data_IF_632645459359
#
_entry.id   IF_632645459359
#
_cell.length_a   1.000
_cell.length_b   1.000
_cell.length_c   1.000
_cell.angle_alpha   90.00
_cell.angle_beta   90.00
_cell.angle_gamma   90.00
#
_symmetry.space_group_name_H-M   'P 1'
#
loop_
_entity.id
_entity.type
_entity.pdbx_description
1 polymer ?
#
# COMPACT_ATOMS: atom_id res chain seq x y z
N UNK A 1 5.18 20.84 -7.59
CA UNK A 1 4.82 20.63 -8.86
C UNK A 1 3.49 19.52 -8.79
N UNK A 2 2.79 19.81 -9.44
CA UNK A 2 1.34 18.41 -9.96
C UNK A 2 1.96 17.70 -10.79
N UNK A 3 2.40 16.42 -10.14
CA UNK A 3 2.97 15.35 -11.34
C UNK A 3 1.87 15.17 -12.24
N UNK A 4 2.11 15.20 -13.86
CA UNK A 4 1.51 14.60 -15.05
C UNK A 4 1.52 12.98 -15.07
N UNK A 5 0.25 12.63 -14.96
CA UNK A 5 0.12 11.06 -14.98
C UNK A 5 -0.57 10.47 -13.94
N UNK A 6 -0.88 9.21 -13.78
CA UNK A 6 -1.87 8.50 -12.75
C UNK A 6 -0.85 8.27 -11.76
N UNK A 7 -1.54 9.10 -10.30
CA UNK A 7 -0.94 8.92 -8.81
C UNK A 7 -0.82 7.61 -8.45
N UNK A 8 0.57 7.51 -7.97
CA UNK A 8 1.01 5.92 -7.59
C UNK A 8 0.99 6.75 -5.71
N UNK A 9 0.41 6.31 -4.97
CA UNK A 9 0.44 6.70 -2.97
C UNK A 9 1.15 5.30 -2.86
N UNK A 10 2.07 6.16 -1.99
CA UNK A 10 3.29 4.73 -1.10
C UNK A 10 3.04 5.06 0.13
N UNK A 11 2.61 4.21 0.93
CA UNK A 11 2.81 3.45 2.32
C UNK A 11 3.82 3.24 2.69
N UNK A 12 4.88 4.11 3.48
CA UNK A 12 6.23 2.68 4.27
C UNK A 12 5.59 2.50 5.57
N UNK A 13 6.23 1.53 5.74
CA UNK A 13 6.22 0.69 7.10
C UNK A 13 6.74 1.44 8.07
N UNK A 14 6.93 0.58 9.48
CA UNK A 14 7.02 0.93 10.76
C UNK A 14 8.37 0.36 11.25
N UNK A 15 9.54 0.52 11.65
CA UNK A 15 9.81 2.04 11.29
C UNK A 15 10.11 2.79 9.91
N UNK A 16 10.03 2.95 9.15
CA UNK A 16 10.36 3.68 8.11
C UNK A 16 9.91 5.08 7.71
N UNK A 17 10.24 5.43 6.45
CA UNK A 17 10.04 7.13 5.95
C UNK A 17 9.77 7.18 4.62
N UNK A 18 9.49 8.06 4.11
CA UNK A 18 8.81 8.56 2.42
C UNK A 18 10.36 7.68 1.48
N UNK A 19 11.41 8.09 2.06
CA UNK A 19 13.23 7.57 1.67
C UNK A 19 13.38 6.40 1.62
N UNK A 20 12.34 5.55 2.21
CA UNK A 20 12.27 3.79 1.59
C UNK A 20 12.58 3.89 0.18
N UNK A 21 11.35 4.88 -0.23
CA UNK A 21 10.80 4.75 -1.36
C UNK A 21 11.53 5.12 -2.51
N UNK A 22 12.60 5.91 -2.21
CA UNK A 22 13.65 6.66 -3.12
C UNK A 22 13.84 6.37 -4.53
N UNK A 23 14.25 5.14 -5.07
CA UNK A 23 14.20 4.50 -5.91
C UNK A 23 13.03 3.92 -7.16
N UNK A 24 12.18 3.60 -6.20
CA UNK A 24 10.51 3.73 -6.95
C UNK A 24 9.92 4.99 -7.38
N UNK A 25 10.50 5.91 -6.80
CA UNK A 25 9.74 7.24 -7.19
C UNK A 25 10.53 7.54 -8.57
N UNK A 26 11.64 7.17 -8.64
CA UNK A 26 12.43 7.66 -10.09
C UNK A 26 11.91 6.77 -10.94
N UNK A 27 12.33 5.25 -10.79
CA UNK A 27 11.34 4.50 -12.16
C UNK A 27 10.33 4.84 -12.16
N UNK A 28 9.26 5.09 -11.50
CA UNK A 28 7.86 5.17 -11.53
C UNK A 28 7.54 6.55 -12.64
N UNK A 29 8.76 7.87 -12.21
CA UNK A 29 8.61 9.25 -12.97
C UNK A 29 9.23 8.61 -14.41
N UNK A 30 10.31 8.18 -14.56
CA UNK A 30 10.34 7.80 -15.85
C UNK A 30 10.01 7.25 -16.76
N UNK A 31 8.40 6.68 -15.85
CA UNK A 31 7.43 5.46 -16.89
C UNK A 31 5.95 6.88 -17.01
N UNK A 32 6.04 8.10 -16.95
CA UNK A 32 5.07 8.83 -16.98
C UNK A 32 3.86 8.83 -15.51
N UNK A 33 4.27 8.46 -14.28
CA UNK A 33 3.46 7.91 -13.25
C UNK A 33 3.78 8.80 -12.23
N UNK A 34 3.10 9.84 -11.62
CA UNK A 34 3.10 10.73 -10.55
C UNK A 34 3.42 9.66 -9.57
N UNK A 35 4.41 9.70 -8.87
CA UNK A 35 5.02 8.80 -7.75
C UNK A 35 5.26 9.62 -6.22
N UNK A 36 4.32 9.51 -5.43
CA UNK A 36 4.11 10.51 -4.07
C UNK A 36 4.28 9.53 -2.70
N UNK A 37 5.48 9.54 -2.13
CA UNK A 37 4.99 8.72 -0.93
C UNK A 37 5.29 10.11 0.09
N UNK A 38 4.07 9.77 1.00
CA UNK A 38 3.97 10.83 2.02
C UNK A 38 5.16 10.56 3.28
N UNK A 39 5.20 10.85 4.31
CA UNK A 39 5.81 10.40 5.35
C UNK A 39 4.07 10.66 6.27
N UNK A 40 3.22 9.37 7.15
CA UNK A 40 2.40 9.72 7.78
C UNK A 40 2.43 10.65 8.65
N UNK A 41 1.19 10.82 9.50
CA UNK A 41 1.43 11.85 10.55
C UNK A 41 2.24 11.12 11.90
N UNK A 42 2.80 11.89 12.53
CA UNK A 42 3.33 11.80 13.15
C UNK A 42 5.33 11.46 12.34
N UNK A 43 5.49 11.10 11.37
CA UNK A 43 6.85 10.47 11.02
C UNK A 43 7.74 11.77 9.90
N UNK A 44 8.84 11.63 10.16
CA UNK A 44 9.38 12.60 9.73
C UNK A 44 9.47 13.96 9.27
N UNK A 45 8.64 15.00 8.54
CA UNK A 45 8.77 16.02 8.29
C UNK A 45 7.20 15.95 8.63
N UNK A 46 6.38 15.58 8.38
CA UNK A 46 4.72 15.28 9.10
C UNK A 46 4.74 15.68 10.12
N UNK A 47 3.79 16.71 10.31
CA UNK A 47 3.30 17.33 11.69
C UNK A 47 2.61 15.70 12.39
N UNK A 48 2.74 15.57 14.02
CA UNK A 48 2.19 14.65 14.62
C UNK A 48 1.40 15.25 15.46
N UNK A 49 0.10 15.50 16.14
CA UNK A 49 -0.47 15.84 17.32
C UNK A 49 -0.16 15.26 18.65
N UNK A 50 0.25 16.12 19.51
CA UNK A 50 0.87 15.22 20.94
C UNK A 50 0.07 14.47 21.32
N UNK A 51 -1.72 14.67 20.95
CA UNK A 51 -2.75 14.07 21.50
C UNK A 51 -2.37 12.29 21.02
N UNK A 52 -2.76 11.34 21.78
CA UNK A 52 -3.21 9.98 21.26
C UNK A 52 -3.80 9.65 20.19
N UNK A 53 -5.26 10.30 20.62
CA UNK A 53 -6.46 9.95 20.16
C UNK A 53 -6.63 10.45 18.68
N UNK A 54 -5.39 11.68 18.56
CA UNK A 54 -5.69 12.07 16.95
C UNK A 54 -4.71 10.75 16.47
N UNK A 55 -4.31 9.34 16.59
CA UNK A 55 -3.67 8.48 15.87
C UNK A 55 -4.21 7.48 15.31
N UNK A 56 -5.87 7.60 15.31
CA UNK A 56 -6.89 6.68 15.17
C UNK A 56 -7.09 6.09 13.29
N UNK A 57 -7.43 5.33 12.77
CA UNK A 57 -7.17 5.12 11.51
C UNK A 57 -7.66 5.68 10.64
N UNK A 58 -9.03 6.45 11.08
CA UNK A 58 -9.75 7.64 10.53
C UNK A 58 -9.10 8.47 10.64
N UNK A 59 -8.26 9.06 11.50
CA UNK A 59 -7.11 10.51 11.08
C UNK A 59 -6.83 9.98 10.22
N UNK A 60 -5.48 9.24 10.00
CA UNK A 60 -4.71 8.49 9.29
C UNK A 60 -5.42 8.29 7.49
N UNK A 61 -6.18 8.30 7.56
CA UNK A 61 -7.11 7.72 6.31
C UNK A 61 -7.70 9.54 5.71
N UNK A 62 -8.08 10.27 6.89
CA UNK A 62 -8.24 11.68 6.54
C UNK A 62 -7.23 12.07 5.64
N UNK A 63 -6.45 12.17 6.70
CA UNK A 63 -4.87 12.82 5.84
C UNK A 63 -4.46 12.41 4.50
N UNK A 64 -5.09 10.72 4.24
CA UNK A 64 -4.56 10.62 2.89
C UNK A 64 -5.66 10.84 2.04
N UNK A 65 -6.69 11.13 2.54
CA UNK A 65 -7.69 11.44 1.14
C UNK A 65 -7.27 12.88 1.09
N UNK A 66 -7.55 13.55 2.12
CA UNK A 66 -7.36 15.32 1.97
C UNK A 66 -5.79 15.35 0.84
N UNK A 67 -5.19 14.41 1.10
CA UNK A 67 -3.90 14.43 0.09
C UNK A 67 -3.83 14.23 -0.84
N UNK A 68 -4.82 13.08 -1.43
CA UNK A 68 -5.10 12.63 -2.90
C UNK A 68 -6.29 13.82 -3.55
N UNK A 69 -6.98 14.74 -2.86
CA UNK A 69 -7.68 15.88 -3.31
C UNK A 69 -6.81 16.64 -3.73
N UNK A 70 -5.52 17.30 -2.35
CA UNK A 70 -5.04 18.52 -3.00
C UNK A 70 -4.21 18.39 -4.21
N UNK A 71 -4.17 17.22 -4.58
CA UNK A 71 -3.05 16.57 -5.25
C UNK A 71 -4.36 16.78 -6.47
N UNK A 72 -5.66 17.15 -6.90
CA UNK A 72 -5.78 16.90 -7.25
C UNK A 72 -6.46 15.67 -8.49
N UNK A 73 -6.40 14.56 -7.80
CA UNK A 73 -6.32 13.41 -7.98
C UNK A 73 -7.92 12.87 -8.25
N UNK A 74 -8.53 12.09 -8.99
CA UNK A 74 -9.82 11.47 -8.59
C UNK A 74 -9.57 9.90 -7.93
N UNK A 75 -8.54 8.97 -8.51
CA UNK A 75 -8.47 7.99 -8.39
C UNK A 75 -6.94 7.33 -8.10
N UNK A 76 -6.59 6.53 -7.30
CA UNK A 76 -5.25 6.39 -7.03
C UNK A 76 -4.13 4.67 -7.16
N UNK A 77 -3.35 4.50 -7.60
CA UNK A 77 -2.87 3.07 -7.12
C UNK A 77 -2.12 3.50 -6.31
N UNK A 78 -2.30 2.43 -5.35
CA UNK A 78 -1.64 2.25 -3.71
C UNK A 78 -0.70 1.15 -4.03
N UNK A 79 0.72 1.50 -3.20
CA UNK A 79 1.69 0.75 -2.91
C UNK A 79 2.22 0.37 -2.01
N UNK A 80 2.39 -0.55 -0.75
CA UNK A 80 3.22 -0.29 0.39
C UNK A 80 3.65 -1.59 1.00
N UNK A 81 4.18 -1.00 2.31
CA UNK A 81 4.41 -2.18 3.23
C UNK A 81 4.06 -2.76 4.71
N UNK A 82 4.29 -4.27 4.41
CA UNK A 82 4.00 -4.74 6.37
C UNK A 82 3.75 -3.66 7.00
N UNK A 83 3.90 -2.83 7.99
CA UNK A 83 3.42 -2.21 9.10
C UNK A 83 2.00 -1.42 8.90
N UNK A 84 2.02 -1.46 8.19
CA UNK A 84 0.90 -0.46 7.35
C UNK A 84 -0.45 -1.04 6.51
N UNK A 85 -0.29 -2.70 6.36
CA UNK A 85 -1.13 -3.11 5.52
C UNK A 85 -2.82 -2.71 5.76
N UNK A 86 -2.91 -2.74 7.19
CA UNK A 86 -4.38 -2.43 7.66
C UNK A 86 -4.47 -0.66 6.95
N UNK A 87 -3.73 -0.28 6.96
CA UNK A 87 -3.99 1.50 6.33
C UNK A 87 -4.29 1.32 4.97
N UNK A 88 -3.96 0.08 4.77
CA UNK A 88 -4.00 -0.12 3.07
C UNK A 88 -5.37 -0.38 2.50
N UNK A 89 -5.60 -1.69 3.24
CA UNK A 89 -6.62 -2.46 3.32
C UNK A 89 -7.88 -2.07 3.54
N UNK A 90 -8.00 -1.39 4.64
CA UNK A 90 -8.78 -0.24 4.78
C UNK A 90 -9.27 1.17 4.00
N UNK A 91 -8.49 1.55 3.27
CA UNK A 91 -8.43 2.69 2.04
C UNK A 91 -9.19 2.34 0.62
N UNK A 92 -9.05 0.91 0.36
CA UNK A 92 -9.58 0.01 -0.54
C UNK A 92 -10.83 -0.45 -0.37
N UNK A 93 -11.23 -1.02 0.94
CA UNK A 93 -12.59 -1.28 1.37
C UNK A 93 -13.36 0.16 1.84
N UNK A 94 -12.98 1.17 2.59
CA UNK A 94 -13.71 2.15 2.82
C UNK A 94 -13.89 3.46 1.47
N UNK A 95 -12.82 3.38 0.22
CA UNK A 95 -12.56 4.19 -0.71
C UNK A 95 -12.80 3.71 -1.93
N UNK A 96 -13.11 2.41 -2.36
CA UNK A 96 -13.05 1.82 -3.75
C UNK A 96 -13.38 2.63 -4.94
N UNK A 97 -14.05 3.86 -4.82
CA UNK A 97 -14.29 5.05 -5.56
C UNK A 97 -12.81 5.36 -5.90
N UNK A 98 -11.79 5.49 -5.31
CA UNK A 98 -10.95 6.41 -4.99
C UNK A 98 -9.75 5.33 -5.52
N UNK A 99 -9.38 4.49 -5.16
CA UNK A 99 -8.51 2.90 -4.94
C UNK A 99 -9.17 2.23 -6.73
N UNK A 100 -7.45 2.53 -7.98
CA UNK A 100 -7.72 1.96 -9.02
C UNK A 100 -6.83 0.14 -8.68
N UNK A 101 -6.03 0.18 -7.81
CA UNK A 101 -5.62 -1.08 -7.53
C UNK A 101 -4.71 -0.69 -6.39
N UNK A 102 -3.81 -1.92 -5.50
CA UNK A 102 -3.58 -1.25 -4.59
C UNK A 102 -2.28 -3.02 -4.83
N UNK A 103 -1.16 -2.45 -4.07
CA UNK A 103 -0.16 -3.59 -4.33
C UNK A 103 0.51 -3.64 -2.61
N UNK A 104 0.14 -4.82 -2.12
CA UNK A 104 0.86 -4.79 -0.68
C UNK A 104 1.89 -6.16 -0.77
N UNK A 105 2.93 -5.30 0.03
CA UNK A 105 4.14 -6.00 0.20
C UNK A 105 4.02 -6.96 1.58
N UNK A 106 3.60 -7.54 1.90
CA UNK A 106 3.76 -8.35 3.05
C UNK A 106 2.19 -8.55 3.45
N UNK A 107 1.51 -8.26 4.53
CA UNK A 107 0.27 -9.11 5.04
C UNK A 107 -1.04 -9.62 4.37
N UNK A 108 -1.01 -10.42 4.11
CA UNK A 108 -2.58 -10.82 3.55
C UNK A 108 -3.68 -10.40 3.86
N UNK A 109 -4.59 -9.79 3.15
CA UNK A 109 -6.08 -9.92 3.42
C UNK A 109 -6.75 -10.49 4.39
N UNK A 110 -7.11 -10.13 5.53
CA UNK A 110 -8.06 -10.95 6.15
C UNK A 110 -8.96 -10.56 6.61
N UNK A 111 -10.23 -11.05 6.11
CA UNK A 111 -11.80 -10.20 5.88
C UNK A 111 -11.96 -10.48 7.33
N UNK A 112 -12.69 -9.50 7.86
CA UNK A 112 -13.53 -9.71 9.09
C UNK A 112 -14.07 -10.62 9.23
N UNK A 113 -14.33 -11.34 10.39
CA UNK A 113 -14.93 -12.63 10.78
C UNK A 113 -15.66 -12.10 11.98
N UNK A 114 -17.48 -12.02 11.76
CA UNK A 114 -18.09 -11.74 13.19
C UNK A 114 -17.89 -12.35 13.90
N UNK A 115 -17.40 -13.69 13.93
CA UNK A 115 -17.83 -14.72 15.33
C UNK A 115 -16.64 -15.27 15.95
N UNK A 116 -15.32 -13.96 15.43
CA UNK A 116 -14.24 -14.12 16.13
C UNK A 116 -13.51 -12.63 16.50
N UNK A 117 -13.51 -12.55 17.38
CA UNK A 117 -12.29 -10.91 17.42
C UNK A 117 -11.66 -10.62 16.94
N UNK A 118 -11.12 -9.38 16.17
CA UNK A 118 -9.67 -9.67 15.44
C UNK A 118 -8.55 -10.12 16.12
N UNK A 119 -8.85 -9.63 17.24
CA UNK A 119 -7.43 -9.90 18.69
C UNK A 119 -7.32 -11.48 18.76
N UNK A 120 -8.76 -12.03 18.76
CA UNK A 120 -8.68 -13.75 18.84
C UNK A 120 -7.66 -14.59 17.53
N UNK A 121 -8.58 -13.83 16.52
CA UNK A 121 -7.69 -14.39 15.24
C UNK A 121 -6.14 -14.13 15.75
N UNK A 122 -5.60 -13.02 15.62
CA UNK A 122 -4.55 -12.03 15.57
C UNK A 122 -3.42 -13.36 16.92
N UNK A 123 -4.42 -13.58 17.98
CA UNK A 123 -3.95 -14.62 19.11
C UNK A 123 -3.55 -15.66 18.25
N UNK A 124 -4.74 -16.36 17.59
CA UNK A 124 -4.70 -17.74 17.28
C UNK A 124 -3.62 -18.00 16.38
N UNK A 125 -3.26 -16.91 15.12
CA UNK A 125 -2.34 -17.33 14.13
C UNK A 125 -1.06 -16.50 14.40
N UNK A 126 -0.51 -15.30 15.90
CA UNK A 126 0.68 -15.41 16.24
C UNK A 126 1.00 -16.05 17.57
N UNK A 127 0.13 -16.48 18.11
CA UNK A 127 0.19 -17.48 19.32
C UNK A 127 1.22 -16.84 20.00
N UNK A 128 0.95 -15.32 20.19
CA UNK A 128 1.08 -14.36 21.13
C UNK A 128 2.80 -13.63 21.17
N UNK A 129 3.44 -14.61 19.79
CA UNK A 129 4.31 -14.19 19.52
C UNK A 129 4.31 -13.14 17.85
N UNK A 130 4.62 -11.96 18.25
CA UNK A 130 4.94 -11.00 17.07
C UNK A 130 5.85 -10.98 16.23
N UNK A 131 5.97 -12.15 15.65
CA UNK A 131 7.11 -12.55 14.37
C UNK A 131 6.32 -11.90 13.47
N UNK A 132 7.00 -11.43 12.34
CA UNK A 132 7.08 -10.74 11.55
C UNK A 132 7.38 -11.56 10.30
N UNK A 133 6.37 -12.89 10.06
CA UNK A 133 6.99 -13.69 8.70
C UNK A 133 6.17 -13.96 7.99
N UNK A 134 5.20 -13.28 7.68
CA UNK A 134 4.13 -13.50 6.29
C UNK A 134 4.73 -12.20 5.13
N UNK A 135 5.92 -13.36 4.41
CA UNK A 135 5.99 -11.88 2.99
C UNK A 135 5.27 -12.32 2.11
N UNK A 136 4.08 -11.80 1.56
CA UNK A 136 3.55 -11.91 0.57
C UNK A 136 3.66 -10.47 -0.44
N UNK A 137 3.17 -11.20 -1.83
CA UNK A 137 3.26 -10.35 -2.56
C UNK A 137 1.78 -10.07 -3.30
N UNK A 138 0.62 -9.32 -3.04
CA UNK A 138 -0.57 -9.44 -3.04
C UNK A 138 -0.98 -8.05 -4.01
N UNK A 139 -1.53 -8.46 -5.30
CA UNK A 139 -1.92 -7.21 -6.07
C UNK A 139 -3.52 -7.31 -5.89
N UNK A 140 -3.94 -6.23 -5.65
CA UNK A 140 -5.90 -5.97 -5.63
C UNK A 140 -6.08 -5.10 -7.24
N UNK A 141 -6.78 -5.78 -7.35
CA UNK A 141 -7.67 -4.77 -8.54
C UNK A 141 -9.45 -4.47 -7.94
N UNK A 142 -9.94 -3.15 -8.31
CA UNK A 142 -11.11 -3.15 -8.79
C UNK A 142 -11.81 -3.20 -10.03
N UNK A 143 -12.77 -4.38 -10.43
CA UNK A 143 -13.58 -4.87 -11.09
C UNK A 143 -15.08 -4.56 -11.11
N UNK A 144 -15.37 -3.36 -11.27
CA UNK A 144 -16.61 -3.41 -11.34
C UNK A 144 -16.92 -2.27 -10.22
N UNK A 145 -17.77 -3.22 -8.64
CA UNK A 145 -18.01 -3.50 -7.69
C UNK A 145 -16.98 -4.56 -6.67
N UNK A 146 -16.17 -5.35 -7.36
CA UNK A 146 -15.89 -6.59 -6.48
C UNK A 146 -14.25 -6.35 -6.76
N UNK A 147 -13.70 -6.58 -5.82
CA UNK A 147 -12.10 -6.56 -5.31
C UNK A 147 -11.43 -8.18 -6.01
N UNK A 148 -10.67 -8.07 -6.96
CA UNK A 148 -10.15 -9.43 -7.22
C UNK A 148 -8.49 -9.21 -6.38
N UNK A 149 -8.53 -10.32 -5.86
CA UNK A 149 -7.36 -10.71 -5.22
C UNK A 149 -6.17 -11.91 -6.34
N UNK A 150 -4.91 -11.69 -6.23
CA UNK A 150 -3.84 -12.02 -6.57
C UNK A 150 -2.91 -12.01 -5.94
N UNK A 151 -2.82 -13.59 -5.40
CA UNK A 151 -1.34 -13.57 -4.25
C UNK A 151 -0.09 -13.93 -5.63
N UNK A 152 0.62 -13.08 -5.54
CA UNK A 152 2.37 -13.24 -6.29
C UNK A 152 2.71 -14.32 -5.85
N UNK A 153 3.70 -15.16 -7.09
CA UNK A 153 4.67 -16.37 -6.16
C UNK A 153 6.06 -15.74 -5.83
N UNK A 154 6.65 -15.76 -4.88
CA UNK A 154 8.03 -15.61 -4.77
C UNK A 154 9.28 -15.45 -6.03
N UNK A 155 8.65 -16.70 -5.96
CA UNK A 155 9.76 -17.35 -7.48
C UNK A 155 9.91 -16.30 -8.37
N UNK A 156 8.74 -15.57 -9.06
CA UNK A 156 8.57 -14.55 -10.04
C UNK A 156 8.93 -13.48 -9.59
N UNK A 157 9.56 -13.25 -8.74
CA UNK A 157 10.37 -11.82 -8.28
C UNK A 157 11.84 -12.09 -7.97
N UNK A 158 12.68 -13.08 -7.44
CA UNK A 158 13.44 -13.30 -7.06
C UNK A 158 14.76 -13.85 -8.30
N UNK A 159 15.23 -13.45 -8.73
CA UNK A 159 16.45 -13.80 -9.96
C UNK A 159 17.79 -13.35 -8.82
N UNK A 160 18.63 -14.27 -8.87
CA UNK A 160 19.92 -14.23 -8.07
C UNK A 160 20.94 -12.96 -9.18
N UNK A 161 21.34 -11.95 -8.16
CA UNK A 161 22.35 -11.36 -8.58
C UNK A 161 21.79 -9.47 -9.15
N UNK A 162 21.18 -8.90 -9.04
CA UNK A 162 20.21 -7.38 -9.38
C UNK A 162 19.56 -7.11 -8.49
N UNK A 163 19.85 -5.26 -7.99
CA UNK A 163 19.01 -5.14 -6.72
C UNK A 163 18.15 -5.32 -6.67
N UNK A 164 17.27 -6.07 -5.51
CA UNK A 164 15.98 -6.48 -5.28
C UNK A 164 14.71 -5.47 -5.48
N UNK A 165 15.43 -4.47 -5.39
CA UNK A 165 13.88 -3.29 -5.90
C UNK A 165 14.01 -2.73 -6.89
N UNK A 166 14.26 -2.83 -8.19
CA UNK A 166 13.91 -2.33 -9.31
C UNK A 166 13.62 -3.49 -10.20
N UNK A 167 14.02 -4.72 -10.54
CA UNK A 167 13.25 -5.55 -11.70
C UNK A 167 11.69 -6.08 -10.50
N UNK A 168 11.79 -5.44 -9.65
CA UNK A 168 10.28 -6.11 -8.85
C UNK A 168 8.75 -5.39 -9.59
N UNK A 169 9.36 -3.81 -9.85
CA UNK A 169 8.43 -2.70 -10.53
C UNK A 169 8.47 -2.82 -11.70
N UNK A 170 9.02 -3.75 -12.82
CA UNK A 170 8.96 -4.08 -14.34
C UNK A 170 7.72 -4.92 -13.88
N UNK A 171 7.35 -6.23 -13.47
CA UNK A 171 7.02 -7.00 -13.38
C UNK A 171 5.36 -6.52 -13.07
N UNK A 172 5.05 -5.74 -12.34
CA UNK A 172 4.12 -5.49 -11.53
C UNK A 172 3.51 -4.32 -12.55
N UNK A 173 4.12 -3.62 -12.93
CA UNK A 173 3.13 -2.09 -14.49
C UNK A 173 3.14 -2.99 -14.73
N UNK A 174 3.97 -3.93 -15.76
CA UNK A 174 3.62 -4.62 -16.72
C UNK A 174 2.54 -5.78 -16.45
N UNK A 175 2.01 -6.29 -15.94
CA UNK A 175 0.87 -6.84 -15.29
C UNK A 175 -0.38 -6.08 -14.99
N UNK A 176 0.22 -4.87 -14.42
CA UNK A 176 -1.48 -3.81 -14.53
C UNK A 176 -1.46 -3.11 -15.64
N UNK A 177 -0.51 -3.11 -16.81
CA UNK A 177 -1.09 -2.82 -18.00
C UNK A 177 -1.00 -4.11 -18.84
N UNK A 178 -1.17 -5.46 -18.16
CA UNK A 178 -1.04 -6.55 -19.18
C UNK A 178 -2.82 -7.39 -19.19
N UNK A 179 -3.23 -6.90 -17.87
CA UNK A 179 -4.48 -7.42 -17.28
C UNK A 179 -4.98 -6.71 -16.46
N UNK A 180 -4.97 -4.98 -15.89
CA UNK A 180 -5.81 -4.65 -15.86
C UNK A 180 -6.80 -3.76 -16.35
N UNK A 181 -5.94 -3.99 -17.68
CA UNK A 181 -6.39 -2.75 -18.98
C UNK A 181 -6.97 -3.32 -20.38
N UNK A 182 -7.68 -4.47 -20.07
CA UNK A 182 -8.29 -5.36 -21.36
C UNK A 182 -9.51 -5.32 -20.73
#
# INVERSE_FOLDING_TARGET
MKGQGPLVLFFHGFPELWYSWRRQILSLAARGYFAVPPDLRGYGVTDGPPDLSAYTIFHLFGDLVALIESLGQEKVFVVGLASEAVLQWNLCLLRPDRVTALVNWSVAFAPHNPFRRSVDSCICKFQRRFYCGMWEIIVMSVEGSHWEEKVLDKADFLTEGEDVSYHRMKVLLAQCNGTILN
#
